data_IF_992014742680
#
_entry.id   IF_992014742680
#
_cell.length_a   1.000
_cell.length_b   1.000
_cell.length_c   1.000
_cell.angle_alpha   90.00
_cell.angle_beta   90.00
_cell.angle_gamma   90.00
#
_symmetry.space_group_name_H-M   'P 1'
#
loop_
_entity.id
_entity.type
_entity.pdbx_description
1 polymer ?
#
# COMPACT_ATOMS: atom_id res chain seq x y z
N UNK A 1 10.28 -10.48 19.52
CA UNK A 1 8.61 -10.81 19.02
C UNK A 1 8.45 -11.76 18.26
N UNK A 2 8.92 -11.77 17.09
CA UNK A 2 8.05 -12.67 16.06
C UNK A 2 8.10 -14.43 16.48
N UNK A 3 9.73 -15.19 17.65
CA UNK A 3 9.33 -16.22 18.18
C UNK A 3 7.88 -16.67 18.23
N UNK A 4 7.24 -15.98 19.45
CA UNK A 4 6.25 -16.28 19.84
C UNK A 4 4.71 -16.42 18.76
N UNK A 5 5.04 -15.70 17.49
CA UNK A 5 3.90 -15.47 16.59
C UNK A 5 4.11 -17.12 15.78
N UNK A 6 5.01 -17.05 15.28
CA UNK A 6 5.48 -18.26 14.93
C UNK A 6 5.11 -19.54 15.26
N UNK A 7 5.22 -19.95 17.00
CA UNK A 7 4.35 -20.92 17.28
C UNK A 7 2.94 -21.01 17.50
N UNK A 8 2.27 -19.74 17.79
CA UNK A 8 0.84 -19.23 17.33
C UNK A 8 0.07 -19.79 16.08
N UNK A 9 0.91 -19.66 14.88
CA UNK A 9 0.39 -20.30 13.78
C UNK A 9 0.41 -21.74 13.84
N UNK A 10 1.72 -22.54 13.99
CA UNK A 10 1.58 -23.45 14.27
C UNK A 10 0.51 -24.36 15.41
N UNK A 11 0.04 -23.96 16.52
CA UNK A 11 -0.68 -24.33 17.28
C UNK A 11 -2.48 -24.44 16.43
N UNK A 12 -2.52 -23.10 16.04
CA UNK A 12 -3.76 -23.12 14.89
C UNK A 12 -4.32 -24.10 13.63
N UNK A 13 -3.02 -24.38 13.61
CA UNK A 13 -2.56 -25.08 12.33
C UNK A 13 -2.68 -26.85 12.78
N UNK A 14 -2.14 -26.83 13.64
CA UNK A 14 -2.43 -28.03 14.36
C UNK A 14 -3.87 -28.62 14.72
N UNK A 15 -4.54 -27.60 15.18
CA UNK A 15 -6.10 -27.50 15.95
C UNK A 15 -6.90 -28.13 14.77
N UNK A 16 -6.43 -26.88 13.43
CA UNK A 16 -6.89 -27.69 12.20
C UNK A 16 -7.47 -29.45 11.82
N UNK A 17 -5.65 -29.51 11.87
CA UNK A 17 -5.29 -30.42 11.61
C UNK A 17 -5.94 -32.32 12.83
N UNK A 18 -5.97 -31.60 14.46
CA UNK A 18 -6.33 -32.56 14.95
C UNK A 18 -8.08 -32.25 14.98
N UNK A 19 -8.79 -31.53 14.47
CA UNK A 19 -10.37 -31.61 14.09
C UNK A 19 -10.21 -32.05 12.69
N UNK A 20 -9.29 -32.82 11.88
CA UNK A 20 -9.68 -33.48 10.47
C UNK A 20 -10.07 -32.37 9.46
N UNK A 21 -9.86 -30.94 9.38
CA UNK A 21 -10.19 -30.10 8.60
C UNK A 21 -8.65 -29.45 7.67
N UNK A 22 -7.82 -29.98 7.91
CA UNK A 22 -6.81 -29.40 7.55
C UNK A 22 -6.77 -29.99 5.24
N UNK A 23 -7.34 -30.94 4.98
CA UNK A 23 -7.32 -30.94 3.91
C UNK A 23 -8.68 -30.04 2.98
N UNK A 24 -9.46 -29.63 3.80
CA UNK A 24 -10.58 -28.80 3.15
C UNK A 24 -10.63 -27.24 3.42
N UNK A 25 -9.23 -27.19 3.95
CA UNK A 25 -9.14 -25.51 4.27
C UNK A 25 -8.58 -24.65 3.72
N UNK A 26 -8.66 -23.51 3.04
CA UNK A 26 -7.88 -22.49 2.30
C UNK A 26 -7.27 -21.77 3.46
N UNK A 27 -5.58 -21.66 3.47
CA UNK A 27 -4.78 -20.91 4.24
C UNK A 27 -4.63 -19.66 3.61
N UNK A 28 -4.83 -18.61 4.23
CA UNK A 28 -3.48 -17.26 4.13
C UNK A 28 -3.46 -16.38 5.29
N UNK A 29 -2.15 -16.44 4.72
CA UNK A 29 -1.62 -15.69 6.02
C UNK A 29 -0.96 -14.40 5.46
N UNK A 30 -0.84 -13.39 6.33
CA UNK A 30 -0.37 -11.99 5.50
C UNK A 30 -0.31 -11.26 6.85
N UNK A 31 0.40 -9.59 7.00
CA UNK A 31 0.24 -8.72 7.39
C UNK A 31 -0.60 -7.57 7.51
N UNK A 32 -0.73 -6.90 8.38
CA UNK A 32 -1.53 -5.70 7.82
C UNK A 32 -0.85 -4.28 7.12
N UNK A 33 0.56 -3.92 7.94
CA UNK A 33 0.93 -3.21 7.45
C UNK A 33 2.38 -3.37 7.75
N UNK A 34 3.54 -2.31 6.89
CA UNK A 34 5.40 -2.58 7.39
C UNK A 34 5.45 -2.36 8.94
N UNK A 35 6.83 -3.03 9.14
CA UNK A 35 7.35 -2.42 10.08
C UNK A 35 7.17 -1.28 11.06
N UNK A 36 6.78 -1.41 12.44
CA UNK A 36 7.15 0.11 13.27
C UNK A 36 8.45 0.73 13.19
N UNK A 37 9.09 0.93 12.20
CA UNK A 37 10.17 1.26 11.97
C UNK A 37 10.33 2.99 11.03
N UNK A 38 11.31 3.68 10.84
CA UNK A 38 11.27 5.17 10.18
C UNK A 38 10.77 4.56 9.29
N UNK A 39 10.27 5.01 8.22
CA UNK A 39 9.95 4.74 6.47
C UNK A 39 9.51 3.54 6.61
N UNK A 40 9.19 2.73 7.61
CA UNK A 40 8.11 1.19 7.51
C UNK A 40 6.54 2.16 7.81
N UNK A 41 5.40 1.45 8.70
CA UNK A 41 4.14 1.53 9.45
C UNK A 41 4.20 3.27 8.80
N UNK A 42 2.99 3.42 8.75
CA UNK A 42 2.29 4.53 7.85
C UNK A 42 2.79 5.57 6.95
N UNK A 43 3.74 4.96 6.52
CA UNK A 43 4.18 5.33 4.78
C UNK A 43 4.10 4.59 4.04
N UNK A 44 3.49 4.96 2.76
CA UNK A 44 3.48 4.68 1.53
C UNK A 44 4.68 4.09 0.32
N UNK A 45 5.68 4.09 1.31
CA UNK A 45 7.53 3.56 1.09
C UNK A 45 7.37 1.91 0.92
N UNK A 46 8.26 1.43 0.05
CA UNK A 46 8.05 0.14 0.06
C UNK A 46 8.26 -0.69 1.75
N UNK A 47 8.79 0.11 2.49
CA UNK A 47 8.87 -0.93 3.96
C UNK A 47 7.59 -0.34 4.59
N UNK A 48 7.04 0.10 4.41
CA UNK A 48 5.45 0.41 4.92
C UNK A 48 4.13 -0.02 4.18
N UNK A 49 4.30 -0.82 3.53
CA UNK A 49 3.03 -1.86 2.51
C UNK A 49 3.89 -2.92 1.67
N UNK A 50 4.86 -3.70 1.72
CA UNK A 50 5.34 -4.20 1.30
C UNK A 50 4.93 -5.58 2.46
N UNK A 51 3.79 -6.67 2.23
CA UNK A 51 3.63 -7.80 3.34
C UNK A 51 4.15 -8.94 2.97
N UNK A 52 5.04 -10.07 4.06
CA UNK A 52 4.69 -11.54 3.75
C UNK A 52 3.29 -11.78 3.41
N UNK A 53 2.89 -12.50 2.50
CA UNK A 53 1.75 -13.39 1.45
C UNK A 53 2.25 -14.50 1.78
N UNK A 54 0.94 -15.58 1.93
CA UNK A 54 1.17 -16.92 1.76
C UNK A 54 -0.23 -17.51 1.36
N UNK A 55 -0.34 -18.20 0.20
CA UNK A 55 -2.07 -18.85 0.17
C UNK A 55 -1.59 -20.14 -0.19
N UNK A 56 -2.22 -21.53 0.60
CA UNK A 56 -2.10 -22.59 0.61
C UNK A 56 -3.70 -23.35 0.37
N UNK A 57 -4.09 -23.46 -0.58
CA UNK A 57 -5.22 -24.41 -1.23
C UNK A 57 -4.59 -25.94 -1.08
N UNK A 58 -5.54 -27.04 -0.53
CA UNK A 58 -5.64 -28.19 -0.25
C UNK A 58 -6.02 -28.72 -1.89
N UNK A 59 -6.85 -28.03 -2.70
CA UNK A 59 -7.11 -28.44 -3.53
C UNK A 59 -6.02 -28.06 -5.20
N UNK A 60 -5.43 -27.02 -4.73
CA UNK A 60 -4.17 -26.43 -5.74
C UNK A 60 -2.84 -26.30 -5.18
N UNK A 61 -1.94 -27.70 -5.54
CA UNK A 61 -1.21 -28.20 -4.61
C UNK A 61 0.03 -28.00 -5.65
N UNK A 62 -0.17 -27.70 -7.31
CA UNK A 62 1.09 -27.65 -8.27
C UNK A 62 2.05 -26.83 -7.90
N UNK A 63 1.82 -25.43 -7.18
CA UNK A 63 2.91 -24.81 -6.66
C UNK A 63 3.38 -24.39 -5.48
N UNK A 64 2.92 -25.42 -4.62
CA UNK A 64 3.49 -25.67 -3.01
C UNK A 64 4.46 -25.22 -3.34
N UNK A 65 5.39 -24.67 -2.32
CA UNK A 65 6.40 -24.11 -1.77
C UNK A 65 7.18 -23.25 -3.36
N UNK A 66 6.63 -23.07 -3.92
CA UNK A 66 6.97 -21.85 -5.06
C UNK A 66 6.59 -20.38 -4.71
N UNK A 67 7.44 -19.41 -5.38
CA UNK A 67 7.68 -18.32 -5.25
C UNK A 67 7.13 -17.53 -6.38
N UNK A 68 5.76 -16.75 -6.46
CA UNK A 68 5.65 -15.87 -7.15
C UNK A 68 5.86 -14.59 -7.13
N UNK A 69 5.99 -14.02 -8.40
CA UNK A 69 7.11 -12.60 -8.90
C UNK A 69 5.40 -11.48 -9.50
N UNK A 70 4.02 -12.38 -9.16
CA UNK A 70 3.03 -11.23 -9.56
C UNK A 70 2.66 -10.67 -8.23
N UNK A 71 2.39 -8.92 -8.66
CA UNK A 71 1.89 -8.25 -8.00
C UNK A 71 0.74 -7.93 -7.35
N UNK A 72 0.49 -8.10 -6.12
CA UNK A 72 -0.64 -8.45 -5.66
C UNK A 72 -0.72 -7.65 -4.44
N UNK A 73 -2.23 -7.54 -3.60
CA UNK A 73 -2.65 -6.98 -3.03
C UNK A 73 -3.53 -7.34 -1.54
N UNK A 74 -3.48 -6.24 -0.39
CA UNK A 74 -4.43 -7.26 0.70
C UNK A 74 -5.69 -7.17 -0.18
N UNK A 75 -6.64 -6.25 -0.64
CA UNK A 75 -7.25 -6.19 -1.76
C UNK A 75 -8.34 -7.01 -2.29
N UNK A 76 -6.72 -8.13 -2.54
CA UNK A 76 -7.92 -9.17 -3.17
C UNK A 76 -7.90 -10.37 -2.23
N UNK A 77 -7.86 -10.58 -1.12
CA UNK A 77 -8.00 -11.27 0.06
C UNK A 77 -9.65 -11.27 -0.24
N UNK A 78 -10.62 -10.90 -0.12
CA UNK A 78 -11.84 -10.59 -0.29
C UNK A 78 -12.55 -11.19 -1.61
N UNK A 79 -11.68 -10.97 -2.67
CA UNK A 79 -12.07 -11.98 -3.65
C UNK A 79 -11.92 -12.68 -4.27
N UNK A 80 -10.41 -13.38 -3.43
CA UNK A 80 -10.09 -14.74 -2.87
C UNK A 80 -11.03 -15.97 -2.57
N UNK A 81 -11.00 -15.04 -1.36
CA UNK A 81 -12.13 -15.59 -0.48
C UNK A 81 -13.59 -16.31 -1.16
N UNK A 82 -14.34 -15.10 -1.71
CA UNK A 82 -15.68 -14.91 -2.13
C UNK A 82 -15.63 -16.64 -3.54
N UNK A 83 -14.50 -16.12 -3.99
CA UNK A 83 -14.43 -17.21 -5.20
C UNK A 83 -13.87 -18.71 -4.62
N UNK A 84 -13.16 -18.92 -3.91
CA UNK A 84 -13.55 -20.40 -2.99
C UNK A 84 -14.74 -20.73 -2.61
N UNK A 85 -15.03 -20.08 -2.17
CA UNK A 85 -16.59 -20.22 -1.23
C UNK A 85 -17.98 -20.48 -2.67
N UNK A 86 -17.60 -20.04 -4.16
CA UNK A 86 -18.03 -19.53 -4.91
C UNK A 86 -19.63 -19.09 -4.73
N UNK A 87 -19.08 -17.20 -3.93
CA UNK A 87 -20.09 -16.76 -3.50
C UNK A 87 -19.65 -15.21 -4.46
N UNK A 88 -21.22 -14.92 -5.08
CA UNK A 88 -20.92 -13.70 -6.19
C UNK A 88 -20.72 -12.36 -5.03
N UNK A 89 -20.16 -11.09 -5.82
CA UNK A 89 -20.04 -10.15 -4.46
C UNK A 89 -21.53 -9.39 -5.40
N UNK A 90 -22.15 -9.08 -4.24
CA UNK A 90 -23.85 -8.68 -4.45
C UNK A 90 -23.45 -7.15 -5.25
N UNK A 91 -24.61 -6.67 -5.77
CA UNK A 91 -24.70 -5.71 -6.55
C UNK A 91 -24.96 -4.52 -5.49
N UNK A 92 -24.36 -3.68 -4.89
CA UNK A 92 -25.17 -2.57 -4.19
C UNK A 92 -24.38 -1.32 -3.98
N UNK A 93 -25.14 -0.16 -3.69
CA UNK A 93 -24.51 1.11 -3.58
C UNK A 93 -24.00 1.47 -1.92
N UNK A 94 -23.80 2.45 -1.61
CA UNK A 94 -23.42 2.55 0.04
C UNK A 94 -24.19 3.98 0.21
N UNK A 95 -23.98 5.05 -1.13
CA UNK A 95 -25.19 6.58 -1.23
C UNK A 95 -25.42 6.29 -2.37
N UNK A 96 -26.23 7.48 -2.92
CA UNK A 96 -27.10 7.61 -4.01
C UNK A 96 -26.03 7.60 -5.06
N UNK A 97 -25.92 6.55 -5.78
CA UNK A 97 -24.69 6.93 -6.94
C UNK A 97 -24.22 5.28 -7.69
N UNK A 98 -22.79 4.85 -7.95
CA UNK A 98 -22.64 4.02 -8.35
C UNK A 98 -22.29 3.02 -7.50
N UNK A 99 -22.70 1.74 -8.49
CA UNK A 99 -22.40 0.48 -7.77
C UNK A 99 -21.03 0.33 -6.84
N UNK A 100 -21.09 -0.44 -6.10
CA UNK A 100 -19.78 -0.96 -5.42
C UNK A 100 -19.21 -1.88 -6.14
N UNK A 101 -17.74 -1.58 -6.91
CA UNK A 101 -17.02 -2.46 -7.30
C UNK A 101 -15.67 -2.97 -6.71
N UNK A 102 -15.53 -4.08 -6.24
CA UNK A 102 -13.73 -4.58 -6.02
C UNK A 102 -12.91 -4.32 -7.34
N UNK A 103 -11.39 -3.50 -6.53
CA UNK A 103 -10.59 -3.77 -7.61
C UNK A 103 -9.48 -4.59 -7.71
N UNK A 104 -9.38 -5.23 -6.51
CA UNK A 104 -8.78 -6.62 -6.09
C UNK A 104 -9.13 -7.25 -6.89
N UNK A 105 -8.84 -8.83 -7.61
CA UNK A 105 -8.96 -9.84 -7.90
C UNK A 105 -8.50 -11.31 -7.31
N UNK A 106 -9.38 -12.50 -7.21
CA UNK A 106 -8.56 -13.47 -6.65
C UNK A 106 -7.60 -14.07 -7.39
N UNK A 107 -6.93 -14.55 -6.63
CA UNK A 107 -5.55 -15.06 -5.89
C UNK A 107 -5.61 -16.49 -6.74
N UNK A 108 -7.02 -17.19 -6.53
CA UNK A 108 -6.63 -18.61 -6.29
C UNK A 108 -6.12 -18.77 -8.13
N UNK A 109 -6.34 -18.50 -9.41
CA UNK A 109 -5.41 -18.81 -10.68
C UNK A 109 -4.17 -18.97 -10.32
N UNK A 110 -3.73 -17.83 -9.59
CA UNK A 110 -2.15 -18.14 -9.57
C UNK A 110 -1.56 -19.44 -8.70
N UNK A 111 -2.53 -19.97 -8.08
CA UNK A 111 -1.83 -21.23 -7.44
C UNK A 111 -1.35 -22.33 -8.50
N UNK A 112 -2.32 -22.43 -9.50
CA UNK A 112 -1.98 -23.03 -10.56
C UNK A 112 -1.12 -22.45 -11.84
N UNK A 113 -1.19 -21.04 -11.76
CA UNK A 113 -0.16 -20.51 -12.86
C UNK A 113 -0.02 -19.02 -12.60
N UNK A 114 1.02 -19.34 -12.90
CA UNK A 114 2.04 -17.48 -12.81
C UNK A 114 1.27 -16.76 -13.52
N UNK A 115 0.72 -15.43 -12.75
CA UNK A 115 -0.12 -14.58 -13.92
C UNK A 115 1.08 -13.37 -14.00
N UNK A 116 1.25 -12.78 -15.11
CA UNK A 116 1.72 -11.29 -15.47
C UNK A 116 0.93 -9.94 -14.66
N UNK A 117 0.61 -10.01 -13.28
CA UNK A 117 -0.20 -8.90 -12.63
C UNK A 117 1.07 -8.13 -12.29
N UNK A 118 1.16 -6.78 -12.41
CA UNK A 118 2.19 -5.75 -12.31
C UNK A 118 2.03 -4.75 -11.89
N UNK A 119 0.48 -4.38 -11.57
CA UNK A 119 -0.07 -3.01 -10.97
C UNK A 119 -0.58 -3.19 -9.33
N UNK A 120 -0.21 -2.63 -8.39
CA UNK A 120 -1.15 -2.52 -7.12
C UNK A 120 -1.32 -0.40 -6.66
N UNK A 121 -2.38 -1.13 -5.99
CA UNK A 121 -2.83 0.75 -5.23
C UNK A 121 -2.14 0.72 -4.02
N UNK A 122 -2.53 2.12 -3.40
CA UNK A 122 -2.68 2.38 -2.10
C UNK A 122 -2.82 3.51 -1.65
N UNK A 123 -3.46 3.79 -0.72
CA UNK A 123 -4.33 4.55 -0.37
C UNK A 123 -4.51 5.08 1.16
N UNK A 124 -3.86 6.04 1.90
CA UNK A 124 -3.79 6.31 3.43
C UNK A 124 -4.24 8.11 3.33
N UNK A 125 -5.19 8.33 4.28
CA UNK A 125 -5.70 9.66 4.53
C UNK A 125 -5.10 9.95 5.95
N UNK A 126 -5.60 9.46 7.11
CA UNK A 126 -4.91 9.55 8.28
C UNK A 126 -4.45 8.82 9.51
N UNK A 127 -3.73 8.42 9.94
CA UNK A 127 -3.36 7.37 11.47
C UNK A 127 -4.16 7.61 12.18
N UNK A 128 -3.42 8.57 13.04
CA UNK A 128 -4.34 9.05 14.40
C UNK A 128 -4.84 10.36 13.65
N UNK A 129 -6.05 10.68 14.63
CA UNK A 129 -6.62 11.59 14.16
C UNK A 129 -6.38 12.90 13.89
N UNK A 130 -4.94 12.87 14.65
CA UNK A 130 -4.69 14.69 14.49
C UNK A 130 -3.17 14.26 13.01
N UNK A 131 -3.34 13.14 12.74
CA UNK A 131 -2.20 12.81 11.95
C UNK A 131 -2.83 12.90 9.76
N UNK A 132 -3.25 14.11 10.04
CA UNK A 132 -3.97 14.32 8.65
C UNK A 132 -2.77 14.85 6.81
N UNK A 133 -2.41 13.28 7.26
CA UNK A 133 -1.20 13.62 5.60
C UNK A 133 -1.43 12.77 4.70
N UNK A 134 -2.47 12.87 3.83
CA UNK A 134 -3.19 11.98 2.92
C UNK A 134 -1.93 12.07 1.69
N UNK A 135 -1.72 10.61 1.30
CA UNK A 135 -1.15 10.16 0.32
C UNK A 135 -1.93 9.20 -0.34
N UNK A 136 -1.46 8.74 -1.50
CA UNK A 136 -2.03 8.25 -2.76
C UNK A 136 -0.67 7.10 -3.45
N UNK A 137 -0.79 6.01 -3.92
CA UNK A 137 0.18 5.67 -4.24
C UNK A 137 0.01 4.68 -5.46
N UNK A 138 0.58 4.46 -6.77
CA UNK A 138 0.72 3.18 -7.62
C UNK A 138 2.73 2.24 -7.78
N UNK A 139 2.03 1.27 -8.00
CA UNK A 139 2.99 0.54 -8.60
C UNK A 139 2.59 -0.36 -9.54
N UNK A 140 4.01 0.25 -10.50
CA UNK A 140 3.80 -0.75 -11.70
C UNK A 140 5.59 -1.05 -12.01
N UNK A 141 5.07 -2.48 -12.44
CA UNK A 141 6.71 -3.41 -13.05
C UNK A 141 7.57 -2.59 -11.97
N UNK A 142 8.60 -2.22 -11.99
CA UNK A 142 9.79 -1.49 -11.25
C UNK A 142 9.52 -0.26 -10.83
N UNK A 143 8.10 0.15 -11.22
CA UNK A 143 7.80 1.95 -10.94
C UNK A 143 6.86 2.12 -9.62
N UNK A 144 7.67 2.90 -8.47
CA UNK A 144 6.95 3.36 -7.79
C UNK A 144 6.55 5.03 -8.03
N UNK A 145 4.95 5.38 -7.85
CA UNK A 145 4.56 6.61 -8.03
C UNK A 145 3.85 7.00 -6.20
N UNK A 146 4.30 7.73 -5.55
CA UNK A 146 3.59 8.33 -4.11
C UNK A 146 2.81 10.05 -4.81
N UNK A 147 1.91 10.07 -4.01
CA UNK A 147 0.81 11.58 -4.47
C UNK A 147 1.26 12.12 -3.03
N UNK A 148 2.31 12.90 -2.14
CA UNK A 148 2.02 13.65 -1.24
C UNK A 148 0.48 14.84 -0.94
N UNK A 149 -0.11 15.02 -0.84
CA UNK A 149 -1.72 15.73 -0.93
C UNK A 149 -0.85 16.90 -0.21
N UNK A 150 -0.59 16.76 1.08
CA UNK A 150 0.10 18.17 2.16
C UNK A 150 1.39 17.80 2.30
N UNK A 151 2.19 17.64 1.27
CA UNK A 151 3.32 17.59 1.25
C UNK A 151 4.41 19.28 1.73
N UNK A 152 3.40 20.33 1.68
CA UNK A 152 4.18 21.89 2.30
C UNK A 152 3.67 21.54 4.20
N UNK A 153 3.49 20.55 4.27
CA UNK A 153 3.45 20.28 5.63
C UNK A 153 4.44 19.15 6.44
N UNK A 154 4.98 19.13 7.13
CA UNK A 154 6.21 17.93 7.49
C UNK A 154 5.36 16.78 7.70
N UNK A 155 5.63 15.74 7.46
CA UNK A 155 4.78 14.35 7.61
C UNK A 155 5.12 13.87 9.05
N UNK A 156 3.60 13.74 9.89
CA UNK A 156 3.21 13.46 11.31
C UNK A 156 3.51 12.00 11.51
N UNK A 157 3.99 11.76 13.20
CA UNK A 157 4.86 11.08 13.60
C UNK A 157 3.61 10.41 14.50
N UNK A 158 3.42 9.19 14.43
CA UNK A 158 1.94 8.66 15.69
C UNK A 158 3.01 8.40 17.15
N UNK A 159 3.10 8.67 18.22
CA UNK A 159 2.94 8.49 19.85
C UNK A 159 3.54 7.27 19.93
N UNK A 160 2.84 6.31 19.06
CA UNK A 160 3.91 5.11 19.26
C UNK A 160 5.14 4.76 19.16
N UNK A 161 5.59 5.60 17.46
CA UNK A 161 6.47 5.18 17.04
C UNK A 161 7.28 6.10 17.95
N UNK A 162 7.33 7.72 17.94
CA UNK A 162 7.73 8.98 18.24
C UNK A 162 8.59 8.31 20.13
N UNK A 163 7.57 7.35 21.05
CA UNK A 163 8.33 6.91 21.91
C UNK A 163 9.31 5.89 21.71
N UNK A 164 9.62 5.16 20.49
CA UNK A 164 10.44 4.43 20.25
C UNK A 164 11.71 4.38 20.32
N UNK A 165 12.58 3.23 20.95
CA UNK A 165 14.16 3.23 21.03
C UNK A 165 14.87 4.21 20.11
N UNK A 166 14.39 3.76 18.75
CA UNK A 166 14.97 3.65 17.61
C UNK A 166 14.63 4.87 17.39
N UNK A 167 13.52 5.73 16.63
CA UNK A 167 12.94 6.99 17.05
C UNK A 167 13.77 7.70 17.94
N UNK A 168 13.61 8.18 19.30
CA UNK A 168 14.46 8.57 20.12
C UNK A 168 16.01 8.49 19.74
N UNK A 169 16.76 7.33 19.69
CA UNK A 169 17.97 7.23 19.02
C UNK A 169 18.40 8.10 17.85
N UNK A 170 17.67 8.37 16.73
CA UNK A 170 17.52 9.15 15.63
C UNK A 170 17.28 10.74 15.66
N UNK A 171 16.76 10.88 16.68
CA UNK A 171 16.16 12.12 16.80
C UNK A 171 17.04 12.97 17.74
N UNK A 172 17.45 12.29 18.95
CA UNK A 172 18.86 12.93 19.92
C UNK A 172 20.26 13.04 19.00
N UNK A 173 20.30 12.39 18.15
CA UNK A 173 21.71 12.03 16.94
C UNK A 173 21.54 13.29 15.71
N UNK A 174 20.20 13.50 15.65
CA UNK A 174 19.85 14.61 14.33
C UNK A 174 19.95 15.72 15.31
N UNK A 175 19.53 15.81 16.47
CA UNK A 175 19.88 17.31 17.21
C UNK A 175 20.71 17.55 18.02
N UNK A 176 22.01 16.81 18.16
CA UNK A 176 23.43 16.79 18.27
C UNK A 176 24.31 16.94 17.32
N UNK A 177 23.63 17.13 16.01
CA UNK A 177 24.80 17.26 14.99
C UNK A 177 25.64 16.17 14.59
N UNK A 178 25.02 14.48 15.46
CA UNK A 178 25.64 13.41 15.14
C UNK A 178 25.35 12.58 13.91
N UNK A 179 26.52 11.62 13.51
CA UNK A 179 25.44 10.77 12.10
C UNK A 179 24.84 10.25 13.25
N UNK A 180 23.72 9.94 12.06
CA UNK A 180 22.22 8.68 12.74
C UNK A 180 22.61 7.60 11.63
N UNK A 181 23.65 7.02 11.06
CA UNK A 181 23.39 6.08 10.27
C UNK A 181 22.51 5.41 9.95
N UNK A 182 21.26 6.39 9.41
CA UNK A 182 20.31 6.37 8.35
C UNK A 182 20.24 6.68 7.30
N UNK A 183 19.67 6.19 6.30
CA UNK A 183 20.00 6.25 4.35
C UNK A 183 19.20 7.65 4.22
N UNK A 184 18.35 8.50 5.42
CA UNK A 184 17.45 9.45 5.08
C UNK A 184 18.07 10.32 6.46
N UNK A 185 17.44 11.47 6.23
CA UNK A 185 17.66 12.52 7.38
C UNK A 185 16.59 12.96 7.99
N UNK A 186 15.96 13.71 9.20
CA UNK A 186 14.94 13.96 9.42
C UNK A 186 14.14 15.03 8.51
N UNK A 187 15.18 15.54 8.26
CA UNK A 187 14.53 16.88 7.36
C UNK A 187 13.88 16.54 6.03
N UNK A 188 14.55 15.10 5.21
CA UNK A 188 14.18 14.70 3.99
C UNK A 188 12.76 14.18 4.19
N UNK A 189 12.52 13.20 5.53
CA UNK A 189 11.43 12.48 6.29
C UNK A 189 10.22 12.98 6.32
N UNK A 190 10.78 14.84 6.81
CA UNK A 190 9.02 14.93 6.98
C UNK A 190 8.51 16.42 6.06
N UNK A 191 9.87 16.50 5.15
CA UNK A 191 9.48 17.69 4.11
C UNK A 191 9.82 16.65 2.61
N UNK A 192 8.47 16.26 2.31
CA UNK A 192 8.59 15.17 0.85
C UNK A 192 8.21 16.54 -0.14
N UNK A 193 8.31 15.84 -1.18
CA UNK A 193 7.79 16.61 -2.74
C UNK A 193 6.60 15.83 -2.71
N UNK A 194 5.80 16.80 -3.53
CA UNK A 194 4.74 16.28 -4.09
C UNK A 194 4.20 14.99 -4.50
N UNK A 195 5.18 14.65 -5.72
CA UNK A 195 5.20 13.76 -6.59
C UNK A 195 6.53 12.97 -6.32
N UNK A 196 6.59 11.62 -5.55
CA UNK A 196 7.68 11.22 -5.65
C UNK A 196 8.01 10.12 -6.59
N UNK A 197 8.45 9.57 -7.28
CA UNK A 197 9.27 8.54 -8.41
C UNK A 197 9.69 7.97 -8.27
N UNK A 198 10.20 6.65 -8.07
CA UNK A 198 11.02 5.96 -7.94
C UNK A 198 11.54 4.76 -8.27
N UNK A 199 12.19 4.59 -9.35
CA UNK A 199 12.63 2.89 -10.17
C UNK A 199 13.52 1.94 -9.00
N UNK A 200 12.54 1.14 -8.31
CA UNK A 200 12.68 0.20 -7.07
C UNK A 200 13.59 -1.11 -7.80
N UNK A 201 13.98 -1.21 -8.82
CA UNK A 201 15.21 -2.08 -9.54
C UNK A 201 16.14 -1.18 -9.14
N UNK A 202 16.43 -0.52 -9.55
CA UNK A 202 17.88 0.27 -9.33
C UNK A 202 18.15 1.47 -7.96
N UNK A 203 17.17 1.16 -7.06
CA UNK A 203 17.07 2.36 -5.90
C UNK A 203 15.99 1.43 -4.82
N UNK A 204 16.30 0.43 -4.57
CA UNK A 204 15.22 -0.57 -3.44
C UNK A 204 15.21 0.45 -2.45
N UNK A 205 15.98 1.32 -2.06
CA UNK A 205 15.34 1.66 -0.61
C UNK A 205 14.98 3.44 -0.63
N UNK A 206 14.45 3.51 -2.56
CA UNK A 206 13.66 4.63 -2.39
C UNK A 206 14.23 6.23 -2.19
N UNK A 207 15.00 6.02 -2.47
CA UNK A 207 16.13 7.52 -2.05
C UNK A 207 16.43 8.68 -3.05
N UNK A 208 16.21 8.55 -4.74
CA UNK A 208 16.23 9.09 -5.76
C UNK A 208 14.99 9.36 -6.21
N UNK A 209 14.11 10.77 -5.78
CA UNK A 209 13.15 10.93 -6.67
C UNK A 209 13.42 11.19 -8.14
N UNK A 210 12.90 10.88 -9.22
CA UNK A 210 12.87 10.43 -10.83
C UNK A 210 11.88 11.60 -10.89
N UNK A 211 10.72 11.96 -10.09
CA UNK A 211 9.80 12.91 -10.95
C UNK A 211 10.11 13.95 -11.39
N UNK A 212 11.11 14.67 -11.25
CA UNK A 212 11.79 16.15 -11.80
C UNK A 212 12.72 15.49 -13.13
N UNK A 213 12.90 14.53 -13.59
CA UNK A 213 13.64 14.00 -14.23
C UNK A 213 13.11 14.00 -15.70
N UNK A 214 13.22 14.82 -16.65
CA UNK A 214 12.14 15.24 -18.08
C UNK A 214 12.78 13.29 -18.66
N UNK A 215 13.50 12.59 -18.51
CA UNK A 215 13.58 11.25 -18.93
C UNK A 215 12.50 10.22 -18.74
N UNK A 216 11.85 10.92 -17.77
CA UNK A 216 10.42 10.14 -16.78
C UNK A 216 9.32 10.40 -16.95
N UNK A 217 9.13 11.54 -17.65
CA UNK A 217 8.18 12.13 -17.61
C UNK A 217 6.99 11.56 -18.12
N UNK A 218 7.17 10.55 -19.25
CA UNK A 218 6.39 9.79 -19.71
C UNK A 218 6.06 8.91 -18.53
N UNK A 219 6.69 7.78 -18.17
CA UNK A 219 6.18 7.15 -16.81
C UNK A 219 5.46 8.05 -15.91
N UNK A 220 6.03 9.37 -15.30
CA UNK A 220 5.51 9.73 -14.64
C UNK A 220 3.75 10.14 -15.08
N UNK A 221 3.29 10.53 -16.09
CA UNK A 221 2.31 11.17 -16.40
C UNK A 221 1.15 9.76 -16.93
N UNK A 222 1.91 8.64 -17.13
CA UNK A 222 1.09 7.40 -16.78
C UNK A 222 0.62 6.57 -15.91
N UNK A 223 1.71 6.65 -14.76
CA UNK A 223 1.68 6.41 -13.40
C UNK A 223 0.02 7.24 -12.75
N UNK A 224 0.46 8.79 -13.11
CA UNK A 224 -0.42 9.72 -12.51
C UNK A 224 -2.10 9.24 -13.23
N UNK A 225 -2.11 8.87 -14.29
CA UNK A 225 -3.24 8.74 -14.85
C UNK A 225 -3.75 7.54 -14.09
N UNK A 226 -2.97 6.43 -14.42
CA UNK A 226 -3.38 5.23 -13.38
C UNK A 226 -4.13 5.43 -12.56
N UNK A 227 -3.16 5.50 -11.59
CA UNK A 227 -3.66 6.64 -9.93
C UNK A 227 -5.12 7.30 -9.93
N UNK A 228 -5.07 8.02 -11.08
CA UNK A 228 -6.38 9.00 -10.88
C UNK A 228 -7.82 8.30 -11.40
N UNK A 229 -7.45 7.25 -12.30
CA UNK A 229 -8.23 6.12 -12.58
C UNK A 229 -8.79 5.23 -11.35
N UNK A 230 -7.72 4.74 -10.70
CA UNK A 230 -8.31 3.81 -9.49
C UNK A 230 -9.17 4.99 -8.79
N UNK A 231 -8.39 6.15 -8.49
CA UNK A 231 -9.43 7.05 -7.43
C UNK A 231 -10.71 7.45 -7.85
N UNK A 232 -11.04 7.14 -8.85
CA UNK A 232 -12.21 7.37 -9.61
C UNK A 232 -12.70 6.26 -9.35
N UNK A 233 -13.05 5.20 -10.06
CA UNK A 233 -12.90 4.09 -9.64
C UNK A 233 -13.44 3.86 -8.04
N UNK A 234 -12.82 3.84 -7.51
CA UNK A 234 -13.16 3.71 -6.03
C UNK A 234 -14.16 5.03 -5.23
N UNK A 235 -14.54 5.94 -6.20
CA UNK A 235 -14.91 7.05 -5.28
C UNK A 235 -14.22 7.52 -4.11
N UNK A 236 -13.09 7.57 -4.29
CA UNK A 236 -12.12 8.57 -3.50
C UNK A 236 -12.34 10.59 -3.37
N UNK A 237 -12.97 10.48 -1.89
CA UNK A 237 -13.25 11.92 -1.57
C UNK A 237 -11.67 12.88 -1.92
N UNK A 238 -10.84 12.50 -1.91
CA UNK A 238 -9.37 13.38 -2.25
C UNK A 238 -9.48 13.50 -3.77
N UNK A 239 -10.15 12.94 -4.69
CA UNK A 239 -9.99 12.78 -5.74
C UNK A 239 -8.98 13.96 -6.74
N UNK A 240 -9.92 14.98 -6.31
CA UNK A 240 -9.62 16.23 -6.86
C UNK A 240 -8.62 17.43 -6.17
N UNK A 241 -8.43 17.02 -4.53
CA UNK A 241 -7.33 17.42 -3.74
C UNK A 241 -5.99 17.16 -4.54
N UNK A 242 -4.99 18.07 -3.88
CA UNK A 242 -4.89 19.41 -3.14
C UNK A 242 -4.91 20.51 -4.42
N UNK A 243 -5.45 20.37 -5.15
CA UNK A 243 -5.24 21.62 -6.15
C UNK A 243 -6.97 21.91 -6.81
N UNK A 244 -7.76 21.30 -6.42
CA UNK A 244 -8.95 20.90 -6.79
C UNK A 244 -9.92 20.85 -6.03
N UNK A 245 -11.14 21.26 -6.25
CA UNK A 245 -12.52 20.84 -5.76
C UNK A 245 -13.12 19.36 -6.42
N UNK A 246 -14.16 19.04 -5.85
CA UNK A 246 -14.85 17.81 -6.70
C UNK A 246 -16.05 18.81 -6.60
N UNK A 247 -16.99 18.74 -7.55
CA UNK A 247 -17.90 19.55 -8.17
C UNK A 247 -18.36 18.18 -8.98
N UNK A 248 -19.13 17.03 -8.88
CA UNK A 248 -20.19 16.00 -9.41
C UNK A 248 -20.73 16.71 -10.19
N UNK A 249 -21.54 17.57 -10.52
CA UNK A 249 -22.46 18.18 -11.19
C UNK A 249 -22.39 19.10 -12.44
N UNK A 250 -20.95 19.54 -12.21
CA UNK A 250 -20.09 20.17 -13.88
C UNK A 250 -19.09 19.24 -14.57
N UNK A 251 -18.81 19.99 -15.32
CA UNK A 251 -17.81 18.82 -16.37
C UNK A 251 -16.41 20.11 -16.87
N UNK A 252 -14.73 20.23 -16.29
CA UNK A 252 -14.69 18.93 -15.83
C UNK A 252 -15.14 18.96 -14.26
N UNK A 253 -15.65 17.86 -13.32
CA UNK A 253 -15.82 17.49 -11.99
C UNK A 253 -14.63 17.95 -11.02
N UNK A 254 -13.38 17.79 -11.51
CA UNK A 254 -12.91 19.14 -10.52
C UNK A 254 -12.13 20.43 -10.81
N UNK A 255 -12.49 21.09 -10.21
CA UNK A 255 -12.51 22.32 -10.21
C UNK A 255 -11.42 23.12 -9.57
N UNK A 256 -10.19 23.67 -10.20
CA UNK A 256 -9.16 24.11 -9.96
C UNK A 256 -9.46 25.25 -8.69
N UNK A 257 -8.51 25.48 -7.88
CA UNK A 257 -8.75 26.61 -6.96
C UNK A 257 -7.56 27.59 -7.18
N UNK A 258 -6.88 27.38 -7.92
CA UNK A 258 -5.78 28.48 -7.91
C UNK A 258 -4.82 29.10 -6.86
N UNK A 259 -4.72 27.82 -6.14
CA UNK A 259 -4.09 27.83 -5.12
C UNK A 259 -2.77 27.70 -4.55
N UNK A 260 -1.56 28.27 -5.79
CA UNK A 260 -0.29 28.24 -6.58
C UNK A 260 0.28 26.47 -6.18
N UNK A 261 -0.50 25.94 -6.33
CA UNK A 261 -0.51 24.19 -6.67
C UNK A 261 -0.46 23.56 -7.87
#
# INVERSE_FOLDING_TARGET
MLQPRKMRIGLVLKELRDAGFEDDTLVIYSSDNGIPFPNGRTNLYMAGVNEPMVVSSPEHRQRWGEVSQAYVSLLDITPTILDWFSVPYPPYSLSKGALVQLTGQSLLPALSTEPSWSTVFFSQSLHEATMYYPMRSVYQGPFHLIHNHNFRMPFPIDQDLYVSPTFLDLLNHTQAGQPTGWFKTLKDYYYRERWELYNTQSDPTETKNLASDPTYTNILETLKAQLLKWQWATSDPWVCSPDAVLETKLLPECRTLYNEL
#
